data_IF_179239358365
#
_entry.id   IF_179239358365
#
_cell.length_a   1.000
_cell.length_b   1.000
_cell.length_c   1.000
_cell.angle_alpha   90.00
_cell.angle_beta   90.00
_cell.angle_gamma   90.00
#
_symmetry.space_group_name_H-M   'P 1'
#
loop_
_entity.id
_entity.type
_entity.pdbx_description
1 polymer ?
#
# COMPACT_ATOMS: atom_id res chain seq x y z
N UNK A 1 17.21 15.51 -2.49
CA UNK A 1 16.28 14.31 -3.31
C UNK A 1 16.80 12.93 -3.09
N UNK A 2 16.19 12.15 -2.81
CA UNK A 2 15.31 11.06 -2.16
C UNK A 2 15.31 9.49 -3.20
N UNK A 3 16.07 8.75 -3.96
CA UNK A 3 16.03 7.55 -4.51
C UNK A 3 15.23 6.61 -3.59
N UNK A 4 13.97 6.88 -3.43
CA UNK A 4 13.55 5.52 -2.69
C UNK A 4 12.59 4.16 -3.63
N UNK A 5 13.15 3.87 -4.36
CA UNK A 5 12.83 2.95 -4.91
C UNK A 5 11.39 2.19 -4.45
N UNK A 6 11.34 0.97 -4.58
CA UNK A 6 10.11 0.22 -4.21
C UNK A 6 9.46 0.52 -2.84
N UNK A 7 9.97 1.71 -1.77
CA UNK A 7 9.72 1.90 -0.74
C UNK A 7 8.29 3.29 -0.66
N UNK A 8 8.87 3.87 -2.09
CA UNK A 8 7.58 4.64 -2.19
C UNK A 8 7.34 4.36 -3.66
N UNK A 9 5.92 4.10 -4.29
CA UNK A 9 5.48 3.99 -5.26
C UNK A 9 3.91 4.72 -5.17
N UNK A 10 2.97 3.96 -7.07
CA UNK A 10 1.28 5.05 -6.38
C UNK A 10 1.02 3.75 -5.58
N UNK A 11 1.19 2.49 -5.65
CA UNK A 11 0.57 1.77 -4.56
C UNK A 11 1.73 0.67 -3.93
N UNK A 12 1.27 1.35 -2.43
CA UNK A 12 2.75 0.47 -1.64
C UNK A 12 2.41 -1.46 -1.87
N UNK A 13 3.38 -1.90 -2.00
CA UNK A 13 3.80 -3.29 -3.13
C UNK A 13 4.88 -4.44 -1.60
N UNK A 14 3.87 -5.03 -1.03
CA UNK A 14 4.43 -5.43 -0.15
C UNK A 14 4.68 -6.94 0.38
N UNK A 15 4.13 -7.83 -0.97
CA UNK A 15 4.57 -9.09 -1.04
C UNK A 15 5.41 -9.89 -0.39
N UNK A 16 6.89 -9.50 -0.96
CA UNK A 16 7.95 -9.87 -0.48
C UNK A 16 8.38 -9.40 0.85
N UNK A 17 7.72 -8.39 1.77
CA UNK A 17 8.60 -8.04 2.29
C UNK A 17 7.49 -8.02 3.44
N UNK A 18 8.08 -7.43 4.76
CA UNK A 18 7.25 -7.03 6.10
C UNK A 18 6.47 -5.84 6.20
N UNK A 19 5.11 -5.78 5.99
CA UNK A 19 4.50 -4.06 5.86
C UNK A 19 4.25 -3.48 6.85
N UNK A 20 4.78 -3.98 8.04
CA UNK A 20 4.57 -3.17 9.26
C UNK A 20 6.32 -2.57 9.06
N UNK A 21 7.50 -2.99 9.15
CA UNK A 21 9.05 -2.30 8.52
C UNK A 21 8.49 -1.50 7.54
N UNK A 22 7.48 -1.55 6.04
CA UNK A 22 7.15 -1.04 4.92
C UNK A 22 6.72 0.38 5.84
N UNK A 23 5.61 0.46 6.57
CA UNK A 23 4.75 1.16 7.22
C UNK A 23 5.68 2.71 7.96
N UNK A 24 6.62 1.58 8.78
CA UNK A 24 7.77 2.06 9.43
C UNK A 24 8.47 3.48 8.84
N UNK A 25 9.21 2.28 7.64
CA UNK A 25 9.53 3.00 6.64
C UNK A 25 9.24 4.42 5.94
N UNK A 26 7.93 4.57 6.01
CA UNK A 26 7.06 5.82 5.33
C UNK A 26 6.81 6.61 6.29
N UNK A 27 6.83 6.37 7.64
CA UNK A 27 6.43 7.08 8.84
C UNK A 27 7.85 7.88 8.86
N UNK A 28 9.52 7.18 8.93
CA UNK A 28 10.56 7.87 8.95
C UNK A 28 10.79 8.75 7.96
N UNK A 29 10.52 8.51 6.62
CA UNK A 29 10.11 9.24 5.90
C UNK A 29 9.53 10.52 5.43
N UNK A 30 8.35 10.60 6.75
CA UNK A 30 7.94 11.92 7.09
C UNK A 30 8.91 12.78 7.97
N UNK A 31 9.50 12.21 8.61
CA UNK A 31 10.20 13.15 9.24
C UNK A 31 11.58 14.04 8.72
N UNK A 32 11.52 13.86 7.49
CA UNK A 32 13.09 14.28 6.60
C UNK A 32 12.41 15.75 5.88
N UNK A 33 12.91 16.40 5.72
CA UNK A 33 12.80 17.56 5.25
C UNK A 33 13.07 17.50 3.59
N UNK A 34 12.41 16.85 2.58
CA UNK A 34 13.14 16.71 1.49
C UNK A 34 12.47 17.70 0.46
N UNK A 35 13.18 17.76 -1.04
CA UNK A 35 12.85 18.72 -1.59
C UNK A 35 12.07 17.47 -2.98
N UNK A 36 12.64 16.40 -3.06
CA UNK A 36 11.84 15.85 -4.13
C UNK A 36 12.47 14.18 -3.39
N UNK A 37 11.39 13.30 -3.82
CA UNK A 37 11.28 11.66 -3.84
C UNK A 37 11.69 11.11 -5.18
N UNK A 38 12.31 9.94 -5.85
CA UNK A 38 12.13 9.70 -7.33
C UNK A 38 11.47 7.96 -6.41
N UNK A 39 10.63 7.68 -7.03
CA UNK A 39 9.94 6.40 -6.89
C UNK A 39 10.29 5.82 -7.63
N UNK A 40 10.29 4.29 -7.39
CA UNK A 40 11.01 3.17 -7.70
C UNK A 40 10.11 3.16 -9.04
N UNK A 41 8.69 3.13 -9.23
CA UNK A 41 7.71 2.94 -10.60
C UNK A 41 7.09 4.36 -10.55
N UNK A 42 6.52 5.16 -11.15
CA UNK A 42 5.91 6.16 -10.95
C UNK A 42 6.55 7.50 -11.21
N UNK A 43 6.15 8.77 -10.83
CA UNK A 43 6.42 10.07 -11.06
C UNK A 43 7.73 10.67 -9.71
N UNK A 44 8.07 11.48 -10.28
CA UNK A 44 9.07 12.35 -9.55
C UNK A 44 8.08 12.69 -8.56
N UNK A 45 8.26 12.81 -7.03
CA UNK A 45 7.48 13.62 -5.78
C UNK A 45 8.13 14.99 -5.84
N UNK A 46 7.55 16.27 -5.54
CA UNK A 46 8.25 17.33 -5.54
C UNK A 46 7.72 17.84 -3.64
N UNK A 47 8.62 18.41 -2.99
CA UNK A 47 8.13 18.94 -1.99
C UNK A 47 7.18 19.08 -1.43
N UNK A 48 5.89 19.74 -2.40
CA UNK A 48 4.81 19.70 -1.71
C UNK A 48 3.68 18.66 -1.86
N UNK A 49 3.79 17.76 -2.89
CA UNK A 49 3.32 16.32 -2.77
C UNK A 49 3.73 15.36 -2.19
N UNK A 50 5.37 15.77 -1.25
CA UNK A 50 5.25 13.99 -0.23
C UNK A 50 4.58 13.94 0.33
N UNK A 51 4.03 15.16 1.42
CA UNK A 51 3.80 15.07 2.99
C UNK A 51 2.16 13.93 2.47
N UNK A 52 1.65 14.41 1.52
CA UNK A 52 0.33 14.10 1.27
C UNK A 52 0.53 12.34 0.53
N UNK A 53 1.77 12.09 -0.48
CA UNK A 53 2.17 10.94 -1.11
C UNK A 53 2.36 9.78 0.05
N UNK A 54 3.13 10.11 1.07
CA UNK A 54 3.06 9.29 2.08
C UNK A 54 2.14 9.20 3.03
N UNK A 55 1.56 9.92 3.40
CA UNK A 55 0.27 10.08 4.35
C UNK A 55 -0.86 8.80 3.77
N UNK A 56 -1.07 9.37 2.13
CA UNK A 56 -1.81 8.30 1.58
C UNK A 56 -1.57 6.97 1.64
N UNK A 57 -0.11 7.05 1.50
CA UNK A 57 0.39 5.27 0.99
C UNK A 57 0.28 4.28 3.02
N UNK A 58 0.37 5.45 3.60
CA UNK A 58 0.09 4.67 4.85
C UNK A 58 -1.10 4.65 5.49
N UNK A 59 -2.42 5.80 5.20
CA UNK A 59 -3.22 5.33 4.92
C UNK A 59 -4.40 3.89 4.00
N UNK A 60 -3.73 3.77 3.09
CA UNK A 60 -3.81 2.69 2.20
C UNK A 60 -3.44 1.49 3.16
N UNK A 61 -2.76 1.28 3.49
CA UNK A 61 -1.52 0.29 4.00
C UNK A 61 -2.91 -0.51 5.31
N UNK A 62 -3.33 0.75 6.19
CA UNK A 62 -4.15 0.28 7.42
C UNK A 62 -5.77 0.26 7.00
N UNK A 63 -6.27 0.47 5.90
CA UNK A 63 -7.33 0.33 5.41
C UNK A 63 -7.64 -1.09 4.63
N UNK A 64 -6.32 -1.62 4.20
CA UNK A 64 -6.48 -2.63 3.56
C UNK A 64 -6.43 -3.62 4.55
N UNK A 65 -5.55 -3.72 5.52
CA UNK A 65 -5.63 -4.55 6.99
C UNK A 65 -6.99 -4.77 7.52
N UNK A 66 -7.54 -3.55 7.99
CA UNK A 66 -8.48 -3.24 8.46
C UNK A 66 -9.87 -3.84 7.70
N UNK A 67 -9.98 -3.82 6.29
CA UNK A 67 -10.72 -4.76 5.89
C UNK A 67 -10.58 -5.96 5.43
N UNK A 68 -9.93 -6.38 4.98
CA UNK A 68 -9.33 -7.86 4.90
C UNK A 68 -9.37 -8.43 6.18
N UNK A 69 -8.97 -7.56 7.62
CA UNK A 69 -9.27 -8.31 9.17
C UNK A 69 -10.65 -8.50 9.17
N UNK A 70 -11.54 -7.67 8.71
CA UNK A 70 -13.13 -8.05 8.45
C UNK A 70 -13.20 -9.11 7.84
N UNK A 71 -12.96 -9.29 6.79
CA UNK A 71 -13.34 -10.56 5.76
C UNK A 71 -12.56 -11.81 6.50
N UNK A 72 -11.53 -11.86 7.11
CA UNK A 72 -10.95 -13.26 7.81
C UNK A 72 -11.48 -13.03 9.38
N UNK A 73 -12.30 -12.47 9.91
CA UNK A 73 -13.00 -12.80 10.72
C UNK A 73 -14.11 -13.50 10.83
N UNK A 74 -14.91 -12.69 9.86
CA UNK A 74 -16.62 -12.97 9.61
C UNK A 74 -16.41 -14.36 9.00
N UNK A 75 -14.68 -15.00 8.64
CA UNK A 75 -15.02 -16.61 7.88
C UNK A 75 -15.17 -16.30 6.11
N UNK A 76 -15.45 -15.55 5.49
CA UNK A 76 -15.68 -15.02 4.46
C UNK A 76 -14.41 -16.02 3.00
N UNK A 77 -14.48 -16.08 2.30
CA UNK A 77 -13.68 -16.34 1.24
C UNK A 77 -12.82 -15.72 1.03
N UNK A 78 -11.50 -15.64 -0.20
CA UNK A 78 -10.73 -14.82 -0.97
C UNK A 78 -11.29 -14.10 -1.84
N UNK A 79 -12.97 -14.56 -2.09
CA UNK A 79 -13.96 -13.94 -3.27
C UNK A 79 -14.35 -13.04 -2.78
N UNK A 80 -14.05 -12.82 -1.61
CA UNK A 80 -14.97 -11.38 -0.80
C UNK A 80 -13.46 -10.03 -0.79
N UNK A 81 -12.81 -10.74 -1.56
CA UNK A 81 -11.25 -9.33 -1.92
C UNK A 81 -11.88 -8.47 -2.65
N UNK A 82 -12.64 -8.89 -3.63
CA UNK A 82 -13.18 -8.43 -4.69
C UNK A 82 -13.78 -7.25 -4.82
N UNK A 83 -13.93 -7.33 -3.26
CA UNK A 83 -15.35 -5.84 -3.26
C UNK A 83 -14.21 -4.86 -2.58
N UNK A 84 -12.70 -5.30 -1.95
CA UNK A 84 -12.09 -4.12 -2.09
C UNK A 84 -11.38 -3.50 -2.73
N UNK A 85 -12.08 -2.20 -3.84
CA UNK A 85 -11.12 -1.90 -4.65
C UNK A 85 -10.21 -1.00 -4.57
N UNK A 86 -9.05 -0.56 -5.04
CA UNK A 86 -8.25 0.11 -5.07
C UNK A 86 -8.56 1.63 -4.68
N UNK A 87 -9.90 1.83 -5.14
CA UNK A 87 -10.18 3.17 -4.82
C UNK A 87 -10.86 3.80 -3.76
N UNK A 88 -11.85 2.59 -3.19
CA UNK A 88 -11.72 2.52 -1.67
C UNK A 88 -10.81 2.53 -0.72
N UNK A 89 -9.61 2.11 -1.34
CA UNK A 89 -8.39 2.68 -0.47
C UNK A 89 -7.86 3.69 -0.74
N UNK A 90 -8.39 4.70 -1.37
CA UNK A 90 -7.64 5.78 -1.56
C UNK A 90 -7.02 6.37 -2.83
N UNK A 91 -6.62 5.25 -3.23
CA UNK A 91 -5.52 4.91 -4.58
C UNK A 91 -6.27 5.55 -5.98
N UNK A 92 -5.71 5.47 -6.94
CA UNK A 92 -6.16 5.52 -8.28
C UNK A 92 -5.78 4.49 -8.83
N UNK A 93 -6.65 3.74 -9.85
CA UNK A 93 -6.42 2.79 -10.40
C UNK A 93 -5.89 2.85 -12.09
N UNK A 94 -5.38 4.12 -12.56
CA UNK A 94 -4.70 4.63 -13.59
C UNK A 94 -2.96 4.37 -13.54
N UNK A 95 -2.85 4.94 -12.50
CA UNK A 95 -1.07 4.63 -13.06
C UNK A 95 -0.62 3.41 -13.18
N UNK A 96 0.57 3.68 -13.64
CA UNK A 96 1.28 2.56 -14.33
C UNK A 96 0.78 1.68 -15.53
N UNK A 97 -0.25 2.18 -16.35
CA UNK A 97 -0.93 1.55 -17.12
C UNK A 97 -2.19 0.49 -16.58
N UNK A 98 -2.73 0.72 -14.81
CA UNK A 98 -3.54 -0.04 -14.66
C UNK A 98 -2.74 -1.29 -13.37
N UNK A 99 -1.51 -1.43 -13.90
CA UNK A 99 -0.44 -2.53 -13.24
C UNK A 99 -1.09 -1.89 -11.23
N UNK A 100 -1.41 -1.14 -11.33
CA UNK A 100 -1.42 -0.54 -9.50
C UNK A 100 -2.81 -1.42 -9.38
N UNK A 101 -3.61 -2.03 -10.17
CA UNK A 101 -4.58 -2.76 -9.82
C UNK A 101 -4.32 -4.20 -8.92
N UNK A 102 -3.31 -4.91 -10.49
CA UNK A 102 -2.79 -6.34 -10.02
C UNK A 102 -1.41 -5.94 -8.83
N UNK A 103 -1.34 -4.33 -8.26
CA UNK A 103 -0.43 -5.01 -7.36
C UNK A 103 -1.38 -4.95 -6.32
N UNK A 104 -2.30 -4.22 -5.98
CA UNK A 104 -3.60 -3.97 -5.25
C UNK A 104 -3.98 -5.23 -5.01
N UNK A 105 -4.33 -5.82 -5.57
CA UNK A 105 -4.80 -7.17 -5.74
C UNK A 105 -4.08 -8.40 -4.87
N UNK A 106 -2.50 -8.59 -5.27
CA UNK A 106 -1.68 -9.37 -4.55
C UNK A 106 -1.34 -8.91 -3.51
N UNK A 107 -1.29 -7.63 -3.01
CA UNK A 107 -1.33 -6.84 -1.81
C UNK A 107 -2.54 -7.67 -0.77
N UNK A 108 -3.86 -8.04 -1.18
CA UNK A 108 -4.73 -8.30 -0.66
C UNK A 108 -5.23 -9.96 -0.35
N UNK A 109 -4.54 -10.70 -1.25
CA UNK A 109 -4.30 -11.95 -1.32
C UNK A 109 -3.47 -12.21 -0.16
N UNK A 110 -2.13 -11.60 -0.42
CA UNK A 110 -0.89 -11.51 0.65
C UNK A 110 -0.96 -11.51 2.26
N UNK A 111 -2.29 -10.42 2.41
CA UNK A 111 -2.70 -10.10 3.62
C UNK A 111 -3.72 -11.27 4.22
N UNK A 112 -4.41 -11.59 3.07
CA UNK A 112 -5.63 -12.39 3.62
C UNK A 112 -4.66 -13.93 3.99
N UNK A 113 -3.90 -14.37 3.24
CA UNK A 113 -3.31 -15.49 3.71
C UNK A 113 -2.82 -15.44 4.87
N UNK A 114 -1.85 -14.18 5.57
CA UNK A 114 -1.68 -13.56 6.57
C UNK A 114 -2.39 -14.01 7.69
N UNK A 115 -3.54 -13.49 7.60
CA UNK A 115 -4.31 -13.23 8.43
C UNK A 115 -5.10 -13.96 8.82
N UNK A 116 -5.63 -15.20 8.16
CA UNK A 116 -5.91 -16.53 8.09
C UNK A 116 -5.22 -17.93 8.70
N UNK A 117 -3.88 -17.27 7.98
CA UNK A 117 -2.98 -18.19 9.01
C UNK A 117 -2.71 -18.02 10.49
N UNK A 118 -2.93 -17.07 11.15
CA UNK A 118 -3.10 -16.54 12.30
C UNK A 118 -3.78 -17.53 13.39
N UNK A 119 -5.33 -16.90 12.39
CA UNK A 119 -6.27 -17.66 13.23
C UNK A 119 -6.18 -18.89 13.30
N UNK A 120 -5.88 -19.62 12.43
CA UNK A 120 -5.76 -21.32 12.39
C UNK A 120 -4.49 -21.57 13.31
#
# INVERSE_FOLDING_TARGET
MLLAADTVMPVPYFVWGDRHEFKESLEMLKGYNLESIVQGHGEVLLRGEIPIALESSIEYLNLIEEEVTKIVEAGKSQKALEKITIDKCGKSRIPLNGLVQDLHRANLYALYEELSGRLN
#
